data_IF_275871860577
#
_entry.id   IF_275871860577
#
_cell.length_a   1.000
_cell.length_b   1.000
_cell.length_c   1.000
_cell.angle_alpha   90.00
_cell.angle_beta   90.00
_cell.angle_gamma   90.00
#
_symmetry.space_group_name_H-M   'P 1'
#
loop_
_entity.id
_entity.type
_entity.pdbx_description
1 polymer ?
#
# COMPACT_ATOMS: atom_id res chain seq x y z
N UNK A 1 -2.12 19.67 10.55
CA UNK A 1 -3.66 19.14 9.49
C UNK A 1 -2.79 18.02 9.11
N UNK A 2 -1.61 17.25 8.97
CA UNK A 2 -1.05 15.98 8.82
C UNK A 2 -1.42 15.29 9.84
N UNK A 3 -1.54 15.46 11.11
CA UNK A 3 -1.62 14.56 12.13
C UNK A 3 -2.93 14.37 12.46
N UNK A 4 -4.00 15.41 11.84
CA UNK A 4 -5.16 15.60 12.12
C UNK A 4 -6.18 13.96 10.62
N UNK A 5 -5.20 14.64 9.75
CA UNK A 5 -5.41 13.61 8.75
C UNK A 5 -5.10 12.34 9.14
N UNK A 6 -3.69 11.76 9.67
CA UNK A 6 -3.61 10.74 10.42
C UNK A 6 -4.82 10.04 11.54
N UNK A 7 -4.94 11.36 12.52
CA UNK A 7 -6.41 10.81 13.48
C UNK A 7 -7.60 10.24 12.80
N UNK A 8 -7.71 10.79 11.43
CA UNK A 8 -9.38 10.77 10.87
C UNK A 8 -9.16 9.06 10.33
N UNK A 9 -7.60 9.40 9.76
CA UNK A 9 -7.70 8.03 8.89
C UNK A 9 -7.85 6.50 9.82
N UNK A 10 -6.96 6.57 10.91
CA UNK A 10 -7.04 5.74 12.17
C UNK A 10 -7.76 5.84 12.60
N UNK A 11 -9.47 6.28 12.80
CA UNK A 11 -10.42 6.49 13.39
C UNK A 11 -11.78 5.88 12.39
N UNK A 12 -10.77 5.63 10.91
CA UNK A 12 -11.99 5.20 9.73
C UNK A 12 -12.84 6.38 9.51
N UNK A 13 -12.84 7.71 9.61
CA UNK A 13 -13.09 8.58 9.17
C UNK A 13 -12.75 9.52 7.82
N UNK A 14 -13.05 8.32 6.97
CA UNK A 14 -12.34 8.55 5.93
C UNK A 14 -12.63 9.50 5.22
N UNK A 15 -13.52 10.11 4.49
CA UNK A 15 -14.42 11.49 4.04
C UNK A 15 -13.52 12.58 4.35
N UNK A 16 -13.46 12.53 5.70
CA UNK A 16 -12.43 14.04 6.80
C UNK A 16 -11.07 13.73 6.03
N UNK A 17 -10.39 12.52 6.41
CA UNK A 17 -8.70 12.11 6.39
C UNK A 17 -8.50 12.88 4.95
N UNK A 18 -9.56 12.50 3.85
CA UNK A 18 -9.53 12.84 2.16
C UNK A 18 -9.45 14.56 2.30
N UNK A 19 -10.43 14.84 2.74
CA UNK A 19 -10.35 16.54 2.65
C UNK A 19 -9.46 16.98 3.38
N UNK A 20 -9.00 16.68 4.52
CA UNK A 20 -8.01 17.06 5.22
C UNK A 20 -6.55 16.83 4.37
N UNK A 21 -6.15 15.80 3.50
CA UNK A 21 -5.49 15.82 3.13
C UNK A 21 -4.83 16.57 1.79
N UNK A 22 -5.99 16.85 1.28
CA UNK A 22 -6.28 17.49 0.09
C UNK A 22 -6.15 18.95 0.54
N UNK A 23 -6.39 19.05 1.53
CA UNK A 23 -6.06 20.34 1.89
C UNK A 23 -4.77 21.18 2.47
N UNK A 24 -4.00 19.85 2.82
CA UNK A 24 -2.34 19.60 2.97
C UNK A 24 -1.29 19.59 2.02
N UNK A 25 -1.76 19.04 0.93
CA UNK A 25 -1.45 19.04 -0.51
C UNK A 25 -1.36 20.81 -1.35
N UNK A 26 -2.29 21.42 -1.18
CA UNK A 26 -3.08 23.08 -1.64
C UNK A 26 -2.11 23.95 -0.53
N UNK A 27 -1.72 23.70 0.84
CA UNK A 27 -0.71 24.22 1.05
C UNK A 27 0.44 23.97 1.30
N UNK A 28 0.80 22.68 0.86
CA UNK A 28 2.68 22.30 0.18
C UNK A 28 2.58 23.33 -1.37
N UNK A 29 1.48 23.02 -2.00
CA UNK A 29 1.54 23.86 -3.40
C UNK A 29 1.80 25.52 -3.20
N UNK A 30 0.28 25.90 -2.25
CA UNK A 30 1.02 27.69 -2.14
C UNK A 30 2.44 27.97 -1.15
N UNK A 31 3.18 26.68 -0.75
CA UNK A 31 4.01 27.55 -0.19
C UNK A 31 5.41 26.65 -0.21
N UNK A 32 4.70 26.29 -1.87
CA UNK A 32 6.06 25.86 -2.94
C UNK A 32 7.21 24.76 -1.91
N UNK A 33 6.48 23.91 -0.92
CA UNK A 33 7.24 22.73 -0.65
C UNK A 33 7.34 21.69 -1.58
N UNK A 34 8.80 21.18 -1.76
CA UNK A 34 8.94 20.15 -2.31
C UNK A 34 9.86 18.95 -1.78
N UNK A 35 9.94 17.47 -2.70
CA UNK A 35 10.37 16.16 -1.85
C UNK A 35 11.77 17.02 -1.40
N UNK A 36 12.54 17.61 -1.83
CA UNK A 36 13.91 18.17 -1.55
C UNK A 36 14.32 18.94 -0.25
N UNK A 37 13.18 19.79 0.16
CA UNK A 37 12.94 20.27 0.91
C UNK A 37 13.27 21.60 0.84
N UNK A 38 13.64 21.96 -0.31
CA UNK A 38 13.51 23.45 -0.88
C UNK A 38 11.87 24.28 -1.08
N UNK A 39 12.37 25.14 -0.96
CA UNK A 39 11.24 26.24 -1.05
C UNK A 39 11.48 27.18 -2.23
N UNK A 40 10.29 27.05 -3.31
CA UNK A 40 9.99 28.04 -4.13
C UNK A 40 9.43 28.95 -4.46
N UNK A 41 8.77 28.70 -3.19
CA UNK A 41 7.05 29.64 -2.57
C UNK A 41 6.96 31.12 -1.67
N UNK A 42 6.24 31.00 -1.21
CA UNK A 42 6.27 32.11 -0.14
C UNK A 42 7.52 31.91 1.40
N UNK A 43 7.64 30.80 1.24
CA UNK A 43 8.65 30.36 2.47
C UNK A 43 9.70 30.93 2.41
N UNK A 44 10.11 31.93 3.92
CA UNK A 44 11.41 32.78 3.53
C UNK A 44 12.50 31.07 2.88
N UNK A 45 13.46 31.55 2.57
CA UNK A 45 14.91 30.88 2.40
C UNK A 45 15.51 30.08 3.70
N UNK A 46 15.48 28.60 3.25
CA UNK A 46 16.06 27.70 4.36
C UNK A 46 17.21 28.15 4.87
N UNK A 47 16.80 28.58 6.53
CA UNK A 47 18.47 28.72 7.19
C UNK A 47 18.91 27.80 7.98
N UNK A 48 18.36 26.72 8.18
CA UNK A 48 18.90 25.58 9.06
C UNK A 48 18.86 24.06 8.32
N UNK A 49 19.61 23.37 8.59
CA UNK A 49 19.68 21.74 8.41
C UNK A 49 18.46 21.46 8.56
N UNK A 50 17.92 21.61 9.75
CA UNK A 50 16.67 21.21 10.52
C UNK A 50 15.54 22.04 10.19
N UNK A 51 15.15 23.01 9.74
CA UNK A 51 14.32 23.43 8.94
C UNK A 51 13.88 22.96 7.32
N UNK A 52 15.21 22.52 6.87
CA UNK A 52 15.31 21.73 5.33
C UNK A 52 14.60 20.38 5.91
N UNK A 53 15.01 19.76 6.72
CA UNK A 53 14.34 18.40 6.86
C UNK A 53 13.00 18.27 7.38
N UNK A 54 12.37 19.25 7.87
CA UNK A 54 11.18 19.34 9.08
C UNK A 54 10.27 19.58 7.03
N UNK A 55 10.92 20.60 6.27
CA UNK A 55 10.06 20.59 5.38
C UNK A 55 10.45 19.49 4.06
N UNK A 56 11.08 18.99 4.02
CA UNK A 56 10.73 17.82 3.43
C UNK A 56 10.41 16.74 4.21
N UNK A 57 10.48 16.30 5.51
CA UNK A 57 9.43 15.21 6.02
C UNK A 57 7.86 15.88 6.31
N UNK A 58 7.26 16.99 6.00
CA UNK A 58 6.08 17.47 5.69
C UNK A 58 5.53 17.16 4.53
N UNK A 59 6.40 17.14 3.37
CA UNK A 59 6.27 16.98 2.04
C UNK A 59 5.73 15.80 1.71
N UNK A 60 6.96 14.79 2.12
CA UNK A 60 6.71 13.35 2.41
C UNK A 60 5.71 13.09 3.01
N UNK A 61 5.55 13.21 4.46
CA UNK A 61 4.27 12.82 5.15
C UNK A 61 2.79 12.96 4.30
N UNK A 62 2.62 14.14 3.53
CA UNK A 62 1.83 14.76 3.11
C UNK A 62 1.62 13.75 1.82
N UNK A 63 2.56 13.23 1.09
CA UNK A 63 2.85 12.36 -0.31
C UNK A 63 2.00 10.69 0.20
N UNK A 64 2.84 10.44 1.35
CA UNK A 64 2.27 9.28 2.04
C UNK A 64 0.61 8.82 2.16
N UNK A 65 0.16 9.92 2.96
CA UNK A 65 -1.29 9.98 3.24
C UNK A 65 -1.66 9.96 1.88
N UNK A 66 -1.88 10.81 0.91
CA UNK A 66 -2.18 11.06 -0.34
C UNK A 66 -2.36 9.75 -0.92
N UNK A 67 -1.22 9.28 -0.76
CA UNK A 67 -1.49 7.19 -1.48
C UNK A 67 -1.98 6.71 -0.99
N UNK A 68 -1.88 6.55 0.59
CA UNK A 68 -2.68 5.66 1.22
C UNK A 68 -4.39 5.50 1.17
N UNK A 69 -4.63 6.68 1.20
CA UNK A 69 -6.39 7.51 1.11
C UNK A 69 -6.42 6.91 -0.08
N UNK A 70 -5.86 7.09 -1.23
CA UNK A 70 -6.31 7.51 -2.63
C UNK A 70 -6.27 5.64 -2.99
N UNK A 71 -5.36 4.82 -2.28
CA UNK A 71 -5.61 3.22 -2.21
C UNK A 71 -6.65 2.72 -1.60
N UNK A 72 -6.79 2.94 -0.58
CA UNK A 72 -8.08 2.78 0.05
C UNK A 72 -9.63 3.33 -0.28
N UNK A 73 -9.68 4.20 -0.93
CA UNK A 73 -11.01 4.67 -1.40
C UNK A 73 -11.13 5.04 -2.29
N UNK A 74 -10.07 4.19 -3.93
CA UNK A 74 -10.32 4.80 -5.20
C UNK A 74 -10.39 6.09 -5.78
N UNK A 75 -9.95 7.02 -5.12
CA UNK A 75 -9.99 8.00 -5.54
C UNK A 75 -8.44 8.68 -6.14
N UNK A 76 -9.10 9.89 -6.48
CA UNK A 76 -7.90 10.52 -7.26
C UNK A 76 -6.51 11.04 -6.61
N UNK A 77 -5.43 10.77 -6.58
CA UNK A 77 -4.57 11.85 -5.89
C UNK A 77 -4.48 12.95 -6.38
N UNK A 78 -3.70 13.98 -5.64
CA UNK A 78 -3.39 15.25 -5.66
C UNK A 78 -2.36 15.80 -5.63
N UNK A 79 -1.11 15.03 -5.04
CA UNK A 79 -0.02 15.37 -5.45
C UNK A 79 0.82 14.61 -6.64
N UNK A 80 1.71 15.79 -6.52
CA UNK A 80 2.96 15.06 -7.65
C UNK A 80 3.92 14.05 -7.76
N UNK A 81 4.02 13.16 -8.45
CA UNK A 81 4.98 12.10 -8.25
C UNK A 81 6.48 12.71 -8.13
N UNK A 82 6.98 12.07 -6.75
CA UNK A 82 8.85 12.25 -6.75
C UNK A 82 9.24 12.13 -8.02
N UNK A 83 10.58 13.05 -8.48
CA UNK A 83 11.55 12.17 -8.96
C UNK A 83 12.57 11.11 -8.45
N UNK A 84 13.00 10.70 -9.55
CA UNK A 84 14.09 9.03 -9.07
C UNK A 84 15.05 9.91 -8.24
N UNK A 85 15.66 11.40 -8.60
CA UNK A 85 16.66 12.25 -8.29
C UNK A 85 16.05 12.80 -6.54
N UNK A 86 14.89 12.94 -6.40
CA UNK A 86 14.37 13.38 -5.54
C UNK A 86 14.96 12.94 -3.89
N UNK A 87 15.68 13.43 -3.07
CA UNK A 87 16.06 12.77 -1.41
C UNK A 87 14.98 12.53 -0.75
N UNK A 88 15.36 11.68 -0.23
CA UNK A 88 14.66 10.84 0.39
C UNK A 88 14.94 11.60 2.00
N UNK A 89 14.25 10.99 2.94
CA UNK A 89 14.38 11.83 4.67
C UNK A 89 15.39 11.13 4.91
N UNK A 90 16.39 11.98 5.58
CA UNK A 90 17.30 11.69 6.60
C UNK A 90 16.75 10.86 7.63
N UNK A 91 17.98 10.15 8.17
CA UNK A 91 17.83 9.47 9.48
C UNK A 91 17.14 9.33 10.51
N UNK A 92 16.14 8.96 10.77
CA UNK A 92 15.52 9.36 11.98
C UNK A 92 16.17 9.52 13.48
N UNK A 93 17.08 8.77 13.66
CA UNK A 93 18.07 8.47 14.93
C UNK A 93 18.59 10.46 15.12
N UNK A 94 19.11 10.80 13.76
CA UNK A 94 20.18 11.85 13.47
C UNK A 94 18.84 13.35 13.50
N UNK A 95 17.51 13.09 12.75
CA UNK A 95 17.04 14.12 13.21
C UNK A 95 16.71 14.33 14.35
N UNK A 96 15.93 13.15 15.20
CA UNK A 96 16.05 13.06 16.61
C UNK A 96 16.87 13.53 17.78
N UNK A 97 17.94 13.60 17.71
CA UNK A 97 19.14 14.13 17.84
C UNK A 97 19.53 15.50 17.35
N UNK A 98 18.94 15.87 16.13
CA UNK A 98 18.96 17.52 15.91
C UNK A 98 20.79 17.25 15.21
N UNK A 99 21.53 16.71 15.08
CA UNK A 99 22.87 16.42 14.72
C UNK A 99 23.21 16.48 12.82
N UNK A 100 23.26 17.51 11.95
CA UNK A 100 23.73 17.50 11.08
C UNK A 100 24.83 16.81 10.13
N UNK A 101 25.88 16.41 11.35
CA UNK A 101 27.26 16.26 10.80
C UNK A 101 27.11 15.13 10.15
N UNK A 102 26.76 14.07 10.15
CA UNK A 102 26.56 12.71 9.66
C UNK A 102 25.63 12.38 8.31
N UNK A 103 24.79 13.29 8.33
CA UNK A 103 23.38 13.01 7.57
C UNK A 103 23.88 12.76 5.82
N UNK A 104 23.45 11.46 5.92
CA UNK A 104 23.64 10.65 4.35
C UNK A 104 22.49 10.80 3.95
N UNK A 105 22.11 11.11 2.47
CA UNK A 105 20.82 11.53 2.00
C UNK A 105 21.09 10.44 1.03
N UNK A 106 19.96 9.70 0.48
CA UNK A 106 19.73 8.91 -0.24
C UNK A 106 18.58 9.33 -1.01
N UNK A 107 18.60 9.26 -2.82
CA UNK A 107 17.42 9.28 -3.74
C UNK A 107 16.40 8.39 -3.37
N UNK A 108 15.44 8.69 -3.97
CA UNK A 108 14.22 7.71 -4.18
C UNK A 108 14.42 6.53 -4.81
N UNK A 109 15.62 6.49 -5.78
CA UNK A 109 15.76 5.70 -7.11
C UNK A 109 17.36 4.27 -6.32
N UNK A 110 17.59 5.18 -4.96
CA UNK A 110 18.86 3.94 -4.39
C UNK A 110 18.20 3.08 -4.51
N UNK A 111 19.12 1.93 -4.24
CA UNK A 111 19.06 0.33 -3.81
C UNK A 111 18.35 0.28 -2.66
N UNK A 112 16.90 -1.20 -2.94
CA UNK A 112 16.71 -0.88 -1.68
C UNK A 112 17.32 -2.52 -0.04
N UNK A 113 18.53 -2.56 -0.92
CA UNK A 113 19.46 -3.21 -0.35
C UNK A 113 19.99 -2.31 0.78
N UNK A 114 19.95 -0.72 0.35
CA UNK A 114 21.29 -0.23 1.20
C UNK A 114 20.58 0.48 2.53
N UNK A 115 20.44 0.10 3.71
CA UNK A 115 19.33 0.35 5.16
C UNK A 115 19.18 2.04 5.16
N UNK A 116 18.52 2.01 5.41
CA UNK A 116 17.44 3.19 5.38
C UNK A 116 16.22 3.45 6.83
N UNK A 117 16.26 4.34 7.39
CA UNK A 117 15.38 4.74 8.69
C UNK A 117 13.97 4.42 7.99
N UNK A 118 13.20 3.83 9.06
CA UNK A 118 11.66 3.71 8.95
C UNK A 118 10.85 4.48 7.99
N UNK A 119 10.87 5.97 8.44
CA UNK A 119 10.79 7.00 7.85
C UNK A 119 10.52 7.04 5.93
N UNK A 120 12.13 6.73 5.79
CA UNK A 120 12.78 6.62 4.18
C UNK A 120 11.73 5.28 3.77
N UNK A 121 11.99 4.33 4.56
CA UNK A 121 11.37 2.90 3.81
C UNK A 121 9.96 3.16 3.60
N UNK A 122 8.91 4.14 4.40
CA UNK A 122 7.82 4.09 4.29
C UNK A 122 7.58 5.25 3.06
N UNK A 123 8.12 6.24 2.83
CA UNK A 123 8.50 7.25 1.40
C UNK A 123 8.85 6.13 0.09
N UNK A 124 9.63 5.12 0.04
CA UNK A 124 9.71 4.21 -1.24
C UNK A 124 8.59 3.57 -1.32
N UNK A 125 7.89 3.05 0.23
CA UNK A 125 6.60 2.20 0.17
C UNK A 125 5.48 2.89 -1.05
N UNK A 126 5.37 4.23 -0.34
CA UNK A 126 4.41 5.41 -1.01
C UNK A 126 4.91 5.43 -2.50
N UNK A 127 5.77 5.16 -2.81
CA UNK A 127 6.50 5.61 -4.79
C UNK A 127 5.86 4.28 -5.43
N UNK A 128 6.13 3.23 -4.40
CA UNK A 128 5.51 1.56 -4.77
C UNK A 128 4.26 1.67 -5.40
N UNK A 129 3.53 2.46 -3.97
CA UNK A 129 2.26 2.07 -4.05
C UNK A 129 1.62 3.53 -4.79
N UNK A 130 1.91 4.25 -5.41
CA UNK A 130 1.75 5.03 -6.56
C UNK A 130 1.50 4.33 -8.12
N UNK A 131 3.01 4.32 -7.80
CA UNK A 131 3.12 3.21 -9.56
C UNK A 131 1.98 1.87 -9.28
N UNK A 132 1.24 1.46 -8.46
CA UNK A 132 0.65 0.22 -8.06
C UNK A 132 -0.66 0.77 -8.90
N UNK A 133 -1.00 1.71 -7.86
CA UNK A 133 -2.03 2.46 -8.41
C UNK A 133 -2.79 3.16 -9.82
N UNK A 134 -1.44 3.81 -10.32
CA UNK A 134 -1.37 4.31 -11.66
C UNK A 134 -1.35 2.64 -12.84
N UNK A 135 -0.51 1.68 -12.12
CA UNK A 135 -0.69 0.95 -13.24
C UNK A 135 -1.82 0.07 -13.25
N UNK A 136 -2.68 -0.71 -11.84
CA UNK A 136 -4.15 -1.10 -12.32
C UNK A 136 -5.25 0.11 -12.19
N UNK A 137 -4.98 1.20 -12.97
CA UNK A 137 -5.45 1.85 -13.79
C UNK A 137 -5.48 1.77 -15.16
N UNK A 138 -4.30 1.63 -15.66
CA UNK A 138 -3.98 1.11 -16.77
C UNK A 138 -4.98 -0.11 -17.77
N UNK A 139 -4.74 -0.93 -16.63
CA UNK A 139 -5.00 -2.39 -16.39
C UNK A 139 -6.88 -2.17 -16.94
N UNK A 140 -7.41 -1.58 -16.04
CA UNK A 140 -9.01 -1.41 -16.22
C UNK A 140 -9.06 -0.56 -17.78
N UNK A 141 -7.80 0.08 -17.85
CA UNK A 141 -8.16 0.64 -19.91
C UNK A 141 -7.97 -0.75 -20.93
N UNK A 142 -7.99 -1.73 -20.27
CA UNK A 142 -7.19 -3.06 -21.18
C UNK A 142 -6.21 -3.12 -21.97
N UNK A 143 -4.96 -2.91 -21.89
CA UNK A 143 -3.75 -2.98 -22.85
C UNK A 143 -3.06 -4.37 -22.43
N UNK A 144 -2.67 -5.22 -23.81
CA UNK A 144 -2.11 -6.63 -23.07
C UNK A 144 -0.49 -6.49 -22.31
N UNK A 145 0.00 -5.36 -22.64
CA UNK A 145 0.67 -4.64 -22.19
C UNK A 145 0.82 -5.08 -20.68
N UNK A 146 -0.16 -4.15 -19.84
CA UNK A 146 -0.49 -3.85 -18.83
C UNK A 146 -0.15 -4.98 -17.96
N UNK A 147 -0.27 -6.20 -18.24
CA UNK A 147 -0.20 -7.64 -17.76
C UNK A 147 1.21 -7.72 -16.89
N UNK A 148 1.59 -7.66 -17.89
CA UNK A 148 3.64 -7.98 -17.96
C UNK A 148 4.08 -6.86 -16.97
N UNK A 149 3.12 -5.78 -16.99
CA UNK A 149 4.00 -4.52 -16.38
C UNK A 149 3.75 -4.66 -14.71
N UNK A 150 2.62 -5.29 -14.84
CA UNK A 150 1.81 -5.59 -13.27
C UNK A 150 2.27 -6.88 -12.75
N UNK A 151 2.77 -7.66 -13.30
CA UNK A 151 3.76 -8.93 -12.40
C UNK A 151 4.89 -8.36 -12.23
N UNK A 152 5.53 -7.67 -13.16
CA UNK A 152 7.00 -7.10 -12.61
C UNK A 152 7.07 -5.99 -11.93
N UNK A 153 6.01 -5.21 -11.34
CA UNK A 153 5.99 -4.08 -10.60
C UNK A 153 5.64 -4.87 -9.37
N UNK A 154 4.83 -6.11 -8.84
CA UNK A 154 4.44 -7.19 -8.11
C UNK A 154 5.97 -7.85 -7.78
N UNK A 155 6.89 -8.45 -8.19
CA UNK A 155 8.25 -8.62 -8.51
C UNK A 155 9.10 -7.88 -7.73
N UNK A 156 8.81 -6.73 -8.38
CA UNK A 156 9.65 -5.78 -7.42
C UNK A 156 8.84 -5.21 -5.99
N UNK A 157 7.82 -5.18 -5.44
CA UNK A 157 7.08 -4.94 -4.23
C UNK A 157 7.49 -6.50 -3.46
N UNK A 158 7.35 -7.12 -3.60
CA UNK A 158 7.72 -8.71 -3.18
C UNK A 158 9.06 -8.30 -2.79
N UNK A 159 9.99 -8.02 -3.72
CA UNK A 159 11.37 -8.28 -3.14
C UNK A 159 11.41 -6.78 -2.72
N UNK A 160 10.74 -6.02 -2.40
CA UNK A 160 11.27 -4.88 -1.34
C UNK A 160 10.64 -5.16 -0.34
N UNK A 161 9.25 -6.12 -0.26
CA UNK A 161 8.94 -6.48 1.31
C UNK A 161 9.98 -7.55 2.43
N UNK A 162 10.45 -8.34 1.10
CA UNK A 162 11.63 -9.48 1.54
C UNK A 162 12.84 -8.77 1.76
N UNK A 163 13.24 -7.87 1.38
CA UNK A 163 14.32 -6.91 1.54
C UNK A 163 14.75 -6.05 3.38
N UNK A 164 12.93 -5.97 3.67
CA UNK A 164 12.75 -5.11 4.84
C UNK A 164 12.58 -6.58 6.09
N UNK A 165 13.06 -7.43 5.79
CA UNK A 165 13.04 -8.75 7.05
C UNK A 165 14.01 -8.80 7.69
N UNK A 166 15.02 -7.92 7.48
CA UNK A 166 16.49 -8.31 8.34
C UNK A 166 15.80 -7.56 9.41
N UNK A 167 15.20 -6.58 9.60
CA UNK A 167 14.86 -5.80 10.91
C UNK A 167 13.18 -6.73 11.16
N UNK A 168 13.59 -7.71 12.30
CA UNK A 168 12.03 -8.08 13.03
C UNK A 168 11.36 -7.06 14.46
N UNK A 169 11.88 -5.69 13.99
CA UNK A 169 11.25 -4.55 14.75
C UNK A 169 10.04 -4.47 14.10
N UNK A 170 8.85 -4.13 14.26
CA UNK A 170 7.84 -3.83 14.08
C UNK A 170 7.45 -2.57 13.85
N UNK A 171 9.08 -1.33 14.02
CA UNK A 171 9.08 -0.46 12.69
C UNK A 171 8.83 -0.15 11.80
N UNK A 172 9.12 -1.34 11.10
CA UNK A 172 8.58 -1.59 9.86
C UNK A 172 7.33 -1.89 9.02
N UNK A 173 6.76 -2.28 10.52
CA UNK A 173 5.09 -2.53 10.01
C UNK A 173 4.47 -1.75 9.18
N UNK A 174 4.53 -0.47 8.81
CA UNK A 174 4.25 0.53 8.45
C UNK A 174 4.18 0.72 6.48
N UNK A 175 5.75 0.71 6.39
CA UNK A 175 6.34 0.78 5.48
C UNK A 175 6.21 -1.21 4.29
N UNK A 176 5.89 -1.77 4.99
CA UNK A 176 5.37 -3.09 4.49
C UNK A 176 3.84 -3.33 4.72
N UNK A 177 3.40 -2.77 5.70
CA UNK A 177 1.83 -2.95 5.34
C UNK A 177 1.25 -1.96 4.05
N UNK A 178 2.21 -0.52 3.88
CA UNK A 178 1.88 0.11 2.62
C UNK A 178 2.30 -0.97 1.23
N UNK A 179 3.28 -1.66 1.19
CA UNK A 179 3.45 -2.13 0.19
C UNK A 179 2.69 -3.32 0.00
N UNK A 180 2.24 -4.23 0.65
CA UNK A 180 1.06 -5.40 0.67
C UNK A 180 0.12 -4.67 0.16
N UNK A 181 -0.32 -3.55 1.16
CA UNK A 181 -1.52 -2.87 0.54
C UNK A 181 -1.67 -2.66 -1.35
N UNK A 182 -0.62 -2.46 -1.81
CA UNK A 182 -0.22 -2.15 -2.73
C UNK A 182 -0.29 -3.26 -3.88
N UNK A 183 0.62 -4.35 -3.50
CA UNK A 183 0.15 -5.40 -3.90
C UNK A 183 -0.84 -6.42 -4.45
N UNK A 184 -2.04 -6.30 -3.29
CA UNK A 184 -3.52 -6.39 -3.14
C UNK A 184 -4.28 -5.54 -4.00
N UNK A 185 -3.92 -4.23 -3.72
CA UNK A 185 -4.51 -3.37 -5.33
C UNK A 185 -4.51 -3.47 -6.49
N UNK A 186 -3.25 -3.87 -6.73
CA UNK A 186 -2.59 -4.17 -8.04
C UNK A 186 -2.58 -5.93 -8.26
N UNK A 187 -3.06 -6.84 -7.87
CA UNK A 187 -3.20 -7.79 -8.27
C UNK A 187 -5.08 -8.39 -8.07
N UNK A 188 -5.54 -7.52 -7.51
CA UNK A 188 -7.03 -7.92 -7.32
C UNK A 188 -7.70 -8.25 -8.67
N UNK A 189 -7.48 -7.74 -9.45
CA UNK A 189 -8.44 -7.67 -10.42
C UNK A 189 -7.41 -8.93 -11.73
N UNK A 190 -6.59 -9.58 -11.49
CA UNK A 190 -5.89 -10.85 -11.80
C UNK A 190 -6.11 -11.88 -11.05
N UNK A 191 -6.79 -11.70 -9.78
CA UNK A 191 -7.06 -12.93 -9.37
C UNK A 191 -8.46 -13.09 -9.64
N UNK A 192 -9.01 -12.13 -9.88
CA UNK A 192 -10.51 -12.88 -9.98
C UNK A 192 -11.10 -13.72 -11.73
N UNK A 193 -11.52 -15.04 -12.00
CA UNK A 193 -12.10 -15.44 -12.78
C UNK A 193 -13.05 -14.67 -14.09
N UNK A 194 -14.07 -14.13 -13.20
CA UNK A 194 -14.98 -13.69 -13.82
C UNK A 194 -15.26 -12.12 -14.44
N UNK A 195 -13.60 -11.39 -14.74
CA UNK A 195 -14.08 -9.90 -14.82
C UNK A 195 -13.28 -9.99 -16.30
N UNK A 196 -12.65 -11.25 -16.86
CA UNK A 196 -12.24 -11.32 -18.38
C UNK A 196 -13.48 -11.47 -19.07
N UNK A 197 -14.75 -11.71 -18.56
CA UNK A 197 -15.50 -12.20 -19.79
C UNK A 197 -16.32 -10.69 -20.35
N UNK A 198 -16.08 -9.15 -19.99
CA UNK A 198 -17.12 -8.79 -19.54
C UNK A 198 -16.45 -7.69 -21.51
N UNK A 199 -15.28 -8.30 -22.06
CA UNK A 199 -15.06 -7.45 -23.31
C UNK A 199 -15.11 -7.78 -24.55
N UNK A 200 -15.81 -9.79 -24.55
CA UNK A 200 -16.25 -10.19 -25.51
C UNK A 200 -17.97 -9.86 -26.28
N UNK A 201 -18.17 -8.35 -26.39
CA UNK A 201 -19.09 -8.12 -27.08
C UNK A 201 -18.73 -9.06 -28.95
N UNK A 202 -19.50 -10.25 -29.02
CA UNK A 202 -20.67 -10.65 -29.68
C UNK A 202 -19.46 -10.79 -31.34
N UNK A 203 -18.98 -11.83 -31.40
CA UNK A 203 -19.31 -12.33 -32.62
C UNK A 203 -19.46 -14.15 -32.63
N UNK A 204 -20.35 -14.65 -33.63
CA UNK A 204 -21.07 -15.90 -33.67
C UNK A 204 -20.37 -16.43 -34.18
N UNK A 205 -19.07 -17.14 -34.08
CA UNK A 205 -18.68 -18.12 -34.64
C UNK A 205 -17.03 -18.78 -33.90
N UNK A 206 -17.42 -20.12 -33.60
CA UNK A 206 -16.02 -20.65 -32.66
C UNK A 206 -15.22 -21.21 -33.49
N UNK A 207 -14.51 -20.29 -33.53
CA UNK A 207 -13.22 -21.12 -34.48
C UNK A 207 -12.11 -21.64 -33.56
N UNK A 208 -12.26 -23.43 -33.89
CA UNK A 208 -11.48 -23.98 -33.24
C UNK A 208 -9.88 -23.94 -33.64
N UNK A 209 -8.73 -23.21 -32.84
CA UNK A 209 -8.08 -22.66 -33.26
C UNK A 209 -7.00 -23.05 -31.87
N UNK A 210 -6.12 -24.02 -31.73
CA UNK A 210 -5.16 -24.30 -30.81
C UNK A 210 -4.15 -23.41 -30.53
N UNK A 211 -4.83 -21.96 -30.61
CA UNK A 211 -3.65 -20.67 -30.13
C UNK A 211 -5.03 -20.01 -29.08
N UNK A 212 -6.24 -20.82 -28.28
CA UNK A 212 -7.05 -20.65 -27.66
C UNK A 212 -6.13 -21.08 -26.57
N UNK A 213 -6.17 -22.48 -26.80
CA UNK A 213 -5.67 -23.30 -25.52
C UNK A 213 -4.47 -22.48 -24.90
N UNK A 214 -3.98 -22.01 -25.52
CA UNK A 214 -2.26 -21.43 -25.37
C UNK A 214 -2.62 -20.29 -24.40
N UNK A 215 -3.20 -19.27 -25.21
CA UNK A 215 -4.11 -18.12 -24.18
C UNK A 215 -4.66 -18.28 -22.90
N UNK A 216 -5.52 -19.37 -22.83
CA UNK A 216 -6.19 -20.10 -21.70
C UNK A 216 -4.92 -20.45 -20.84
N UNK A 217 -4.43 -20.95 -20.74
CA UNK A 217 -3.35 -21.76 -20.32
C UNK A 217 -2.44 -20.41 -19.35
N UNK A 218 -1.59 -19.89 -20.75
CA UNK A 218 -1.20 -18.24 -20.11
C UNK A 218 -1.80 -17.43 -18.98
N UNK A 219 -3.38 -17.72 -19.36
CA UNK A 219 -4.09 -16.71 -18.26
C UNK A 219 -4.40 -17.57 -16.96
N UNK A 220 -4.34 -18.66 -16.96
CA UNK A 220 -4.59 -19.70 -15.82
C UNK A 220 -2.94 -19.74 -14.51
N UNK A 221 -2.10 -19.41 -16.01
CA UNK A 221 -0.96 -19.58 -15.32
C UNK A 221 -0.47 -18.12 -14.43
N UNK A 222 -0.67 -17.08 -14.73
CA UNK A 222 -0.73 -15.72 -14.45
C UNK A 222 -1.59 -15.76 -13.38
N UNK A 223 -2.99 -16.22 -13.39
CA UNK A 223 -4.22 -15.99 -12.18
C UNK A 223 -3.35 -16.52 -10.94
N UNK A 224 -2.73 -18.01 -11.00
CA UNK A 224 -2.08 -18.61 -10.30
C UNK A 224 -1.21 -18.03 -9.33
N UNK A 225 0.36 -17.41 -10.40
CA UNK A 225 1.05 -16.63 -9.65
C UNK A 225 0.31 -15.27 -9.12
N UNK A 226 -0.36 -14.70 -9.48
CA UNK A 226 -1.44 -13.80 -8.65
C UNK A 226 -2.02 -13.83 -7.20
N UNK A 227 -2.51 -15.39 -7.55
CA UNK A 227 -2.99 -15.91 -5.79
C UNK A 227 -2.44 -16.20 -4.97
N UNK A 228 -0.94 -16.81 -5.49
CA UNK A 228 0.41 -17.50 -4.77
C UNK A 228 1.01 -16.23 -4.31
N UNK A 229 1.11 -14.71 -4.92
CA UNK A 229 1.71 -13.92 -4.85
C UNK A 229 0.79 -12.96 -3.63
N UNK A 230 -0.68 -13.03 -3.75
CA UNK A 230 -1.45 -12.29 -2.41
C UNK A 230 -1.16 -13.24 -1.53
N UNK A 231 -1.20 -14.52 -1.47
CA UNK A 231 -1.24 -15.37 -0.28
C UNK A 231 0.10 -15.33 0.51
N UNK A 232 1.16 -15.05 -0.09
CA UNK A 232 2.45 -14.69 0.52
C UNK A 232 2.57 -13.57 1.37
N UNK A 233 1.80 -12.34 0.73
CA UNK A 233 1.86 -11.33 1.34
C UNK A 233 0.93 -11.14 2.46
N UNK A 234 -0.08 -12.10 2.41
CA UNK A 234 -1.00 -12.12 3.87
C UNK A 234 -0.54 -12.70 4.82
N UNK A 235 0.35 -13.94 4.17
CA UNK A 235 1.12 -14.54 5.48
C UNK A 235 1.82 -13.76 5.69
N UNK A 236 2.75 -12.96 5.24
CA UNK A 236 3.82 -11.64 5.46
C UNK A 236 3.27 -10.61 6.41
N UNK A 237 2.36 -10.10 6.56
CA UNK A 237 1.52 -9.32 7.14
C UNK A 237 1.14 -9.14 8.02
N UNK A 238 0.24 -10.56 8.19
CA UNK A 238 0.21 -11.59 9.60
C UNK A 238 1.52 -11.64 10.36
N UNK A 239 2.11 -12.32 10.14
CA UNK A 239 3.47 -12.38 10.46
C UNK A 239 3.85 -11.41 11.38
N UNK A 240 4.07 -10.29 10.98
CA UNK A 240 4.26 -8.97 11.41
C UNK A 240 3.25 -8.15 12.32
N UNK A 241 2.01 -8.55 11.92
CA UNK A 241 1.19 -8.33 13.12
C UNK A 241 0.75 -9.27 14.26
N UNK A 242 1.50 -10.23 14.29
CA UNK A 242 1.50 -10.99 15.37
C UNK A 242 2.87 -10.45 16.25
N UNK A 243 3.60 -10.21 15.90
CA UNK A 243 4.86 -9.43 16.36
C UNK A 243 4.94 -8.20 16.89
N UNK A 244 3.97 -7.53 16.64
CA UNK A 244 4.11 -6.41 17.04
C UNK A 244 2.84 -5.42 18.09
N UNK A 245 3.43 -5.17 18.73
CA UNK A 245 2.88 -4.66 19.95
C UNK A 245 1.52 -4.04 20.15
N UNK A 246 0.23 -3.71 20.20
CA UNK A 246 -0.77 -2.94 20.18
C UNK A 246 -0.84 -1.24 20.19
N UNK A 247 -0.12 -1.29 21.88
CA UNK A 247 -0.05 0.10 21.96
C UNK A 247 0.98 1.19 20.82
N UNK A 248 1.96 0.47 19.87
CA UNK A 248 3.15 1.24 19.42
C UNK A 248 3.00 1.01 17.62
N UNK A 249 1.96 0.68 17.41
CA UNK A 249 1.53 0.09 16.04
C UNK A 249 0.81 1.46 15.35
N UNK A 250 1.39 2.03 14.19
CA UNK A 250 0.73 2.48 13.15
C UNK A 250 -0.44 1.78 12.39
N UNK A 251 -1.66 3.13 12.24
CA UNK A 251 -2.67 2.50 11.56
C UNK A 251 -2.49 2.53 9.83
N UNK A 252 -1.63 2.61 9.48
CA UNK A 252 -0.74 1.92 7.77
C UNK A 252 -0.12 0.94 8.21
N UNK A 253 -0.93 0.00 7.23
CA UNK A 253 -1.08 -1.48 6.69
C UNK A 253 -1.93 -2.41 7.58
N UNK A 254 -3.10 -1.38 8.30
CA UNK A 254 -4.15 -2.50 8.60
C UNK A 254 -5.39 -2.51 7.55
N UNK A 255 -5.37 -2.20 6.69
CA UNK A 255 -5.68 -2.60 4.59
C UNK A 255 -4.67 -3.61 4.28
N UNK A 256 -3.68 -3.78 4.45
CA UNK A 256 -3.14 -5.31 3.99
C UNK A 256 -3.62 -6.19 4.91
N UNK A 257 -3.51 -5.97 6.27
CA UNK A 257 -4.15 -7.03 7.40
C UNK A 257 -5.48 -7.02 7.03
N UNK A 258 -6.15 -6.60 7.13
CA UNK A 258 -7.59 -6.76 6.45
C UNK A 258 -7.69 -7.08 4.76
N UNK A 259 -6.47 -6.87 3.85
CA UNK A 259 -6.94 -7.83 2.75
C UNK A 259 -6.64 -8.86 2.65
N UNK A 260 -5.40 -9.62 3.70
CA UNK A 260 -5.23 -10.59 3.79
C UNK A 260 -6.21 -11.56 4.48
N UNK A 261 -6.76 -11.28 5.58
CA UNK A 261 -7.96 -11.35 6.02
C UNK A 261 -9.22 -11.91 5.02
N UNK A 262 -9.40 -11.24 4.30
CA UNK A 262 -10.13 -11.75 2.76
C UNK A 262 -9.72 -12.64 1.78
N UNK A 263 -8.14 -12.72 2.11
CA UNK A 263 -7.71 -13.44 0.92
C UNK A 263 -7.90 -15.03 1.59
N UNK A 264 -7.58 -15.03 3.30
CA UNK A 264 -7.97 -16.14 4.00
C UNK A 264 -9.60 -16.72 4.16
N UNK A 265 -9.91 -15.68 4.35
CA UNK A 265 -11.50 -15.92 3.88
C UNK A 265 -11.74 -16.60 3.03
N UNK A 266 -11.49 -16.71 1.29
CA UNK A 266 -11.89 -16.85 0.09
C UNK A 266 -10.83 -18.18 0.01
N UNK A 267 -10.19 -18.07 0.15
CA UNK A 267 -9.18 -19.89 0.33
C UNK A 267 -10.05 -20.76 1.51
N UNK A 268 -10.29 -20.46 2.38
CA UNK A 268 -11.00 -21.16 3.46
C UNK A 268 -12.25 -21.39 2.78
N UNK A 269 -12.61 -20.68 1.82
CA UNK A 269 -14.69 -21.08 1.59
C UNK A 269 -14.09 -21.81 -0.26
N UNK A 270 -13.10 -21.94 -0.71
CA UNK A 270 -12.73 -22.52 -1.71
C UNK A 270 -12.31 -24.01 -1.46
N UNK A 271 -11.24 -23.80 -0.47
CA UNK A 271 -10.43 -25.46 -0.23
C UNK A 271 -10.78 -25.92 0.72
N UNK A 272 -11.85 -25.35 1.64
CA UNK A 272 -11.97 -25.85 2.88
C UNK A 272 -10.72 -26.34 4.02
N UNK A 273 -9.54 -25.10 3.53
CA UNK A 273 -8.59 -25.29 4.01
C UNK A 273 -8.46 -24.40 5.79
N UNK A 274 -8.11 -25.80 7.02
CA UNK A 274 -8.06 -25.64 7.63
C UNK A 274 -7.31 -24.12 8.66
N UNK A 275 -5.90 -24.41 7.82
CA UNK A 275 -5.05 -23.34 8.06
C UNK A 275 -5.47 -21.98 7.24
N UNK A 276 -5.82 -21.97 6.46
CA UNK A 276 -7.02 -20.53 6.14
C UNK A 276 -7.91 -20.14 6.92
N UNK A 277 -8.85 -20.91 7.76
CA UNK A 277 -9.30 -20.20 8.76
C UNK A 277 -8.80 -19.77 9.91
N UNK A 278 -7.67 -20.66 10.67
CA UNK A 278 -7.24 -19.93 11.53
C UNK A 278 -5.95 -18.99 11.71
N UNK A 279 -5.43 -18.86 9.85
CA UNK A 279 -4.69 -17.42 9.81
C UNK A 279 -6.05 -16.40 9.63
N UNK A 280 -6.89 -16.49 9.10
CA UNK A 280 -8.28 -15.62 9.03
C UNK A 280 -8.72 -15.22 10.65
N UNK A 281 -9.01 -15.89 11.57
CA UNK A 281 -9.21 -15.45 13.24
C UNK A 281 -7.97 -15.20 13.55
N UNK A 282 -6.72 -15.59 13.15
CA UNK A 282 -5.73 -14.58 13.99
C UNK A 282 -4.81 -13.28 13.35
N UNK A 283 -5.81 -13.06 12.13
CA UNK A 283 -5.56 -11.41 11.66
C UNK A 283 -7.09 -10.94 12.28
N UNK A 284 -7.65 -11.14 12.29
CA UNK A 284 -9.16 -10.98 13.40
C UNK A 284 -8.75 -10.69 14.52
N UNK A 285 -7.84 -11.47 14.92
CA UNK A 285 -7.70 -11.02 16.73
C UNK A 285 -6.83 -9.89 16.74
N UNK A 286 -5.74 -10.01 15.78
CA UNK A 286 -4.56 -8.60 15.74
C UNK A 286 -5.80 -7.50 14.97
N UNK A 287 -6.38 -7.26 14.09
CA UNK A 287 -7.33 -6.27 14.20
C UNK A 287 -7.88 -5.49 15.37
N UNK A 288 -8.71 -6.51 15.69
CA UNK A 288 -9.01 -6.31 17.16
C UNK A 288 -8.42 -5.87 18.24
N UNK A 289 -6.77 -6.47 18.69
CA UNK A 289 -6.17 -6.18 19.67
C UNK A 289 -5.77 -4.10 18.94
N UNK A 290 -5.22 -4.20 17.57
CA UNK A 290 -4.98 -2.64 17.72
C UNK A 290 -6.35 -1.91 17.86
N UNK A 291 -7.46 -2.39 17.68
CA UNK A 291 -8.71 -1.32 17.96
C UNK A 291 -8.56 -0.56 19.34
N UNK A 292 -7.05 -1.20 19.80
CA UNK A 292 -7.44 -0.16 21.60
C UNK A 292 -6.65 0.89 21.54
N UNK A 293 -6.26 1.19 20.07
CA UNK A 293 -5.49 2.71 19.76
C UNK A 293 -6.20 3.28 18.79
N UNK A 294 -6.40 2.48 17.57
CA UNK A 294 -7.18 2.97 16.31
C UNK A 294 -8.27 1.82 15.57
N UNK A 295 -9.58 3.05 16.14
CA UNK A 295 -10.94 2.27 15.77
C UNK A 295 -10.75 1.92 14.04
N UNK A 296 -9.81 2.03 13.69
CA UNK A 296 -9.80 1.39 12.46
C UNK A 296 -9.91 0.33 11.82
N UNK A 297 -8.77 -0.75 13.26
CA UNK A 297 -9.26 -1.90 13.32
C UNK A 297 -10.24 -2.68 13.85
N UNK A 298 -11.26 -2.04 14.44
CA UNK A 298 -12.64 -2.61 14.82
C UNK A 298 -13.50 -2.73 13.59
N UNK A 299 -13.08 -1.10 13.13
CA UNK A 299 -14.18 -1.08 11.88
C UNK A 299 -14.12 -2.21 10.94
N UNK A 300 -12.83 -2.50 10.16
CA UNK A 300 -12.59 -3.35 9.46
C UNK A 300 -12.95 -5.26 10.04
N UNK A 301 -13.29 -5.31 10.90
CA UNK A 301 -13.52 -6.72 12.25
C UNK A 301 -15.37 -6.24 11.56
N UNK A 302 -16.04 -5.06 11.74
CA UNK A 302 -17.17 -4.92 11.59
C UNK A 302 -17.59 -5.29 10.29
N UNK A 303 -16.98 -4.79 9.14
CA UNK A 303 -16.79 -4.85 7.29
C UNK A 303 -16.67 -6.24 6.78
N UNK A 304 -15.76 -7.04 7.19
CA UNK A 304 -15.50 -8.21 7.19
C UNK A 304 -16.88 -9.31 7.58
N UNK A 305 -17.73 -9.01 8.79
CA UNK A 305 -18.89 -9.38 9.24
C UNK A 305 -20.13 -9.09 8.11
N UNK A 306 -20.01 -7.90 7.66
CA UNK A 306 -20.92 -7.96 7.13
C UNK A 306 -21.04 -8.12 5.93
N UNK A 307 -19.67 -8.49 5.20
CA UNK A 307 -19.26 -9.24 3.50
C UNK A 307 -19.88 -10.36 4.26
N UNK A 308 -19.17 -10.84 5.09
CA UNK A 308 -19.66 -12.52 5.35
C UNK A 308 -21.30 -12.96 5.44
N UNK A 309 -22.23 -12.08 5.65
CA UNK A 309 -23.29 -12.18 5.94
C UNK A 309 -24.20 -11.95 4.21
N UNK A 310 -23.52 -10.64 3.83
CA UNK A 310 -24.59 -10.40 2.38
C UNK A 310 -24.18 -11.51 1.76
N UNK A 311 -22.96 -12.34 1.74
CA UNK A 311 -22.90 -13.70 0.66
C UNK A 311 -23.90 -14.83 0.97
N UNK A 312 -23.90 -14.82 2.61
CA UNK A 312 -25.52 -16.22 2.67
C UNK A 312 -26.70 -15.77 2.58
N UNK A 313 -27.05 -14.28 2.46
CA UNK A 313 -28.53 -14.37 1.94
C UNK A 313 -28.53 -14.51 0.21
N UNK A 314 -27.43 -14.29 -0.09
CA UNK A 314 -27.72 -14.53 -1.52
C UNK A 314 -27.21 -16.18 -2.29
N UNK A 315 -26.42 -17.13 -1.07
CA UNK A 315 -26.70 -18.39 -1.67
C UNK A 315 -27.37 -19.00 -0.91
#
# INVERSE_FOLDING_TARGET
>A
MILVALYEYGHAVYPAAWFTIGACSRYADLLGLTAGGESAGTLPKVTSWTEREERRRAWWAIFIFDQIIALTSKKQRTMAEPTATNFLPANDSMWDAGNPLEVVYHSVAAPHRIPQSPFARLCQSAVLASRAAACAKKQTLGTVAATADTMALADVLHSFVEQLDGSRDGKLFASRGLACSALFALLDKLSCPERSESTTDSSPYPSLDSSMDSELDDQLSLQRKAVDSLHKASAEILYLARMTEPHDISPIGFDALYCAAMTFQWLYHESGDENARICLEDSKRCLRGFGCRWRLGTEYCALERMQYDTVKITT
#
